data_IF_819904108210
#
_entry.id   IF_819904108210
#
_cell.length_a   1.000
_cell.length_b   1.000
_cell.length_c   1.000
_cell.angle_alpha   90.00
_cell.angle_beta   90.00
_cell.angle_gamma   90.00
#
_symmetry.space_group_name_H-M   'P 1'
#
loop_
_entity.id
_entity.type
_entity.pdbx_description
1 polymer ?
#
# COMPACT_ATOMS: atom_id res chain seq x y z
N UNK A 1 -2.36 -2.00 -11.68
CA UNK A 1 -2.26 -0.62 -11.76
C UNK A 1 -1.08 -0.09 -11.29
N UNK A 2 -0.83 -0.55 -9.74
CA UNK A 2 -0.31 -0.11 -9.27
C UNK A 2 1.43 0.13 -9.50
N UNK A 3 1.88 -1.05 -10.16
CA UNK A 3 3.22 -1.32 -10.48
C UNK A 3 3.41 -0.41 -11.63
N UNK A 4 2.48 0.18 -12.33
CA UNK A 4 2.48 1.02 -13.39
C UNK A 4 2.64 2.28 -13.02
N UNK A 5 2.22 2.76 -11.62
CA UNK A 5 2.11 3.97 -10.81
C UNK A 5 3.49 4.42 -10.17
N UNK A 6 3.79 3.39 -9.49
CA UNK A 6 5.19 3.32 -8.78
C UNK A 6 6.35 2.94 -9.81
N UNK A 7 6.16 2.54 -10.96
CA UNK A 7 7.39 1.83 -11.66
C UNK A 7 8.72 0.75 -11.07
N UNK A 8 7.96 0.36 -10.27
CA UNK A 8 8.78 -0.35 -9.50
C UNK A 8 8.28 -2.36 -9.59
N UNK A 9 8.82 -3.09 -9.21
CA UNK A 9 8.31 -4.63 -9.27
C UNK A 9 6.82 -4.64 -8.14
N UNK A 10 7.24 -4.06 -7.25
CA UNK A 10 5.74 -4.00 -6.22
C UNK A 10 5.97 -3.07 -5.18
N UNK A 11 5.18 -2.45 -4.49
CA UNK A 11 5.03 -1.44 -3.55
C UNK A 11 4.67 -2.22 -2.20
N UNK A 12 4.62 -1.55 -1.52
CA UNK A 12 4.34 -2.06 0.44
C UNK A 12 3.78 -1.22 0.93
N UNK A 13 2.08 -1.77 1.43
CA UNK A 13 1.47 -1.48 2.27
C UNK A 13 1.29 -1.53 3.49
N UNK A 14 0.57 -0.63 4.50
CA UNK A 14 0.43 -0.81 6.25
C UNK A 14 -1.29 -0.09 6.03
N UNK A 15 -2.08 -1.28 6.07
CA UNK A 15 -3.28 -0.85 6.04
C UNK A 15 -3.81 -0.64 7.49
N UNK A 16 -4.97 0.20 7.89
CA UNK A 16 -5.32 1.11 9.11
C UNK A 16 -6.62 1.50 8.75
N UNK A 17 -7.73 1.23 10.16
CA UNK A 17 -9.29 1.66 10.20
C UNK A 17 -8.98 3.32 9.80
N UNK A 18 -9.56 4.14 8.81
CA UNK A 18 -9.76 4.93 8.25
C UNK A 18 -9.69 6.23 9.40
N UNK A 19 -9.96 5.98 10.44
CA UNK A 19 -10.50 6.82 11.75
C UNK A 19 -8.74 7.02 12.47
N UNK A 20 -8.11 6.29 12.14
CA UNK A 20 -6.65 6.29 13.16
C UNK A 20 -5.78 6.85 12.23
N UNK A 21 -6.01 7.67 11.40
CA UNK A 21 -4.87 8.65 11.00
C UNK A 21 -5.15 9.92 11.17
N UNK A 22 -4.18 10.47 11.26
CA UNK A 22 -3.73 12.06 10.89
C UNK A 22 -3.02 13.23 10.26
N UNK A 23 -3.03 14.07 9.61
CA UNK A 23 -2.23 14.60 8.93
C UNK A 23 -1.46 15.86 9.88
N UNK A 24 -0.31 15.68 10.39
CA UNK A 24 0.31 16.96 11.49
C UNK A 24 0.67 17.99 10.39
N UNK A 25 1.62 18.05 9.70
CA UNK A 25 1.61 18.95 8.36
C UNK A 25 1.60 18.67 7.23
N UNK A 26 1.86 19.68 6.22
CA UNK A 26 1.84 19.48 5.12
C UNK A 26 0.49 18.81 4.05
N UNK A 27 -0.54 18.92 4.47
CA UNK A 27 -1.91 18.11 4.12
C UNK A 27 -2.32 19.25 2.77
N UNK A 28 -1.78 20.30 2.85
CA UNK A 28 -2.16 21.24 1.83
C UNK A 28 -1.08 21.33 0.52
N UNK A 29 -0.22 19.99 0.66
CA UNK A 29 0.68 19.85 -0.74
C UNK A 29 0.25 18.44 -1.18
N UNK A 30 -1.05 17.59 -0.52
CA UNK A 30 -1.08 16.48 -1.17
C UNK A 30 -2.23 16.47 -2.35
N UNK A 31 -2.11 15.83 -3.12
CA UNK A 31 -3.19 15.20 -4.31
C UNK A 31 -3.55 13.85 -4.07
N UNK A 32 -4.69 13.84 -4.64
CA UNK A 32 -5.41 12.32 -4.50
C UNK A 32 -5.92 12.21 -5.75
N UNK A 33 -5.19 10.88 -6.52
CA UNK A 33 -5.72 10.73 -7.73
C UNK A 33 -6.69 9.21 -7.24
N UNK A 34 -8.12 9.40 -7.84
CA UNK A 34 -8.88 8.29 -8.08
C UNK A 34 -9.64 7.45 -8.42
N UNK A 35 -9.72 6.23 -8.90
CA UNK A 35 -10.15 5.15 -10.37
C UNK A 35 -11.19 5.56 -9.89
N UNK A 36 -12.13 4.99 -10.81
CA UNK A 36 -13.55 4.69 -11.14
C UNK A 36 -14.16 4.22 -10.36
N UNK A 37 -13.67 3.17 -9.52
CA UNK A 37 -14.17 1.97 -8.51
C UNK A 37 -13.74 3.25 -7.21
N UNK A 38 -13.33 4.17 -7.28
CA UNK A 38 -13.12 5.11 -6.16
C UNK A 38 -12.02 4.29 -5.14
N UNK A 39 -11.13 3.15 -5.38
CA UNK A 39 -9.94 3.27 -4.94
C UNK A 39 -8.70 4.48 -5.37
N UNK A 40 -7.94 4.16 -4.89
CA UNK A 40 -6.33 5.53 -5.26
C UNK A 40 -5.08 5.50 -4.73
N UNK A 41 -5.14 6.61 -4.86
CA UNK A 41 -4.01 6.83 -3.98
C UNK A 41 -3.47 8.50 -3.89
N UNK A 42 -2.67 8.87 -2.86
CA UNK A 42 -2.51 9.99 -2.74
C UNK A 42 -1.19 10.04 -2.60
N UNK A 43 -0.31 11.41 -3.30
CA UNK A 43 0.88 11.87 -3.75
C UNK A 43 1.54 13.41 -2.70
N UNK A 44 2.59 13.74 -2.96
CA UNK A 44 3.23 14.65 -2.71
C UNK A 44 2.98 16.38 -4.14
N UNK A 45 2.24 16.81 -4.28
CA UNK A 45 2.04 17.84 -5.64
C UNK A 45 3.59 18.32 -5.81
N UNK A 46 4.27 18.50 -4.72
CA UNK A 46 5.73 19.17 -5.00
C UNK A 46 6.75 18.30 -5.36
N UNK A 47 7.11 16.80 -4.57
CA UNK A 47 7.80 15.86 -5.53
C UNK A 47 7.08 14.59 -6.16
N UNK A 48 5.92 14.78 -5.70
CA UNK A 48 5.53 13.13 -6.27
C UNK A 48 5.31 11.70 -5.76
N UNK A 49 6.34 11.87 -4.71
CA UNK A 49 6.41 10.81 -3.44
C UNK A 49 4.40 10.56 -3.32
N UNK A 50 4.25 9.21 -3.44
CA UNK A 50 3.54 8.38 -3.54
C UNK A 50 3.15 8.17 -1.62
N UNK A 51 2.65 8.36 -1.04
CA UNK A 51 2.39 8.51 0.68
C UNK A 51 1.61 7.53 1.33
N UNK A 52 0.19 7.39 0.47
CA UNK A 52 -0.97 6.26 1.04
C UNK A 52 -1.82 5.94 0.05
N UNK A 53 -2.47 4.80 0.30
CA UNK A 53 -3.24 4.31 -0.47
C UNK A 53 -4.83 4.78 -0.20
N UNK A 54 -5.70 5.29 -0.63
CA UNK A 54 -7.09 5.79 -0.80
C UNK A 54 -8.18 5.01 -1.18
N UNK A 55 -9.52 5.17 -0.47
CA UNK A 55 -10.78 4.93 -1.20
C UNK A 55 -11.74 5.54 -0.60
N UNK A 56 -12.37 6.10 -1.51
CA UNK A 56 -13.34 6.59 -1.58
C UNK A 56 -13.15 8.47 -1.43
N UNK A 57 -11.66 8.56 -1.58
CA UNK A 57 -11.15 10.17 -0.77
C UNK A 57 -10.61 9.84 0.67
N UNK A 58 -10.54 8.62 1.44
CA UNK A 58 -10.05 8.49 3.04
C UNK A 58 -8.81 8.04 2.52
N UNK A 59 -8.07 8.19 3.81
CA UNK A 59 -6.68 7.61 3.43
C UNK A 59 -7.14 5.97 4.22
N UNK A 60 -7.12 5.16 4.02
CA UNK A 60 -7.10 3.42 4.14
C UNK A 60 -5.42 2.55 4.39
N UNK A 61 -4.16 2.93 3.68
CA UNK A 61 -3.13 2.74 3.82
C UNK A 61 -2.13 3.66 4.04
N UNK A 62 -0.75 3.56 4.27
CA UNK A 62 0.37 3.94 3.91
C UNK A 62 1.30 3.13 3.46
N UNK A 63 2.34 3.86 2.58
CA UNK A 63 3.16 3.67 1.85
C UNK A 63 4.20 3.14 2.91
N UNK A 64 4.88 1.99 2.98
CA UNK A 64 6.01 1.70 4.67
C UNK A 64 7.44 2.17 3.74
N UNK A 65 7.32 2.07 2.35
CA UNK A 65 8.94 3.36 1.44
C UNK A 65 8.80 4.26 1.96
N UNK A 66 7.68 4.95 2.84
CA UNK A 66 8.17 6.94 2.83
C UNK A 66 8.01 6.88 4.63
N UNK A 67 7.92 6.09 5.35
CA UNK A 67 8.05 5.64 6.83
C UNK A 67 9.54 5.93 7.08
N UNK A 68 9.62 7.18 8.03
CA UNK A 68 11.11 7.33 8.43
C UNK A 68 11.01 6.50 9.72
N UNK A 69 12.66 5.73 10.05
CA UNK A 69 12.82 4.30 10.67
C UNK A 69 12.56 2.98 10.37
N UNK A 70 12.07 2.62 11.68
CA UNK A 70 11.87 1.33 11.65
C UNK A 70 10.24 1.42 11.95
N UNK A 71 9.11 0.81 11.09
CA UNK A 71 7.96 1.17 11.23
C UNK A 71 7.52 0.24 12.29
N UNK A 72 8.32 -1.24 13.04
CA UNK A 72 8.01 -1.35 13.56
C UNK A 72 6.99 -2.74 13.66
N UNK A 73 6.55 -3.07 12.03
CA UNK A 73 5.58 -4.17 11.71
C UNK A 73 6.60 -4.68 9.99
N UNK A 74 6.21 -5.68 9.88
CA UNK A 74 6.72 -6.50 8.49
C UNK A 74 5.70 -6.68 7.82
N UNK A 75 6.28 -6.71 5.90
CA UNK A 75 5.05 -7.37 5.12
C UNK A 75 4.68 -9.06 5.49
N UNK A 76 2.87 -8.74 5.72
CA UNK A 76 2.85 -10.40 5.77
C UNK A 76 2.59 -10.98 4.52
N UNK A 77 1.86 -10.57 3.51
CA UNK A 77 1.46 -11.32 2.46
C UNK A 77 1.87 -10.54 1.35
N UNK A 78 1.43 -11.23 0.24
CA UNK A 78 1.65 -10.60 -1.24
C UNK A 78 0.43 -10.87 -1.95
N UNK A 79 -0.19 -9.95 -2.30
CA UNK A 79 -1.37 -9.53 -2.78
C UNK A 79 -1.49 -8.94 -4.22
N UNK A 80 -2.26 -9.14 -4.90
CA UNK A 80 -2.49 -9.06 -6.70
C UNK A 80 -1.18 -9.93 -7.17
N UNK A 81 -0.98 -11.20 -6.51
CA UNK A 81 -0.03 -11.56 -7.49
C UNK A 81 0.18 -11.85 -9.12
N UNK A 82 -1.31 -12.54 -9.33
CA UNK A 82 -1.80 -12.82 -10.47
C UNK A 82 -1.06 -11.52 -12.03
N UNK A 83 -1.11 -9.83 -11.50
CA UNK A 83 -0.61 -8.74 -11.95
C UNK A 83 0.89 -8.97 -11.73
N UNK A 84 1.36 -9.54 -11.20
CA UNK A 84 2.82 -9.06 -11.19
C UNK A 84 3.91 -9.42 -12.27
N UNK A 85 5.02 -8.14 -12.16
CA UNK A 85 5.49 -8.18 -13.13
C UNK A 85 6.03 -9.68 -13.76
N UNK A 86 6.35 -10.43 -15.17
CA UNK A 86 6.91 -11.66 -15.22
C UNK A 86 7.91 -10.98 -14.99
N UNK A 87 8.94 -10.50 -14.84
CA UNK A 87 10.48 -10.72 -14.40
C UNK A 87 10.78 -10.35 -12.78
N UNK A 88 9.59 -10.55 -12.47
CA UNK A 88 9.77 -10.67 -10.75
C UNK A 88 9.41 -11.84 -10.41
N UNK A 89 10.22 -12.54 -9.54
CA UNK A 89 10.17 -13.56 -8.17
C UNK A 89 10.08 -13.18 -7.19
N UNK A 90 8.98 -13.55 -6.41
CA UNK A 90 8.41 -13.37 -4.97
C UNK A 90 9.24 -14.84 -4.23
N UNK A 91 10.13 -14.78 -3.53
CA UNK A 91 11.62 -15.46 -2.91
C UNK A 91 11.17 -15.45 -1.37
N UNK A 92 10.52 -14.77 -0.14
CA UNK A 92 10.36 -14.93 0.58
C UNK A 92 9.15 -15.96 1.31
N UNK A 93 8.73 -16.46 1.26
CA UNK A 93 7.74 -17.51 1.21
C UNK A 93 6.43 -17.02 1.83
N UNK A 94 6.39 -15.94 1.82
CA UNK A 94 5.23 -15.12 2.38
C UNK A 94 3.52 -15.77 1.55
N UNK A 95 2.64 -15.78 2.67
CA UNK A 95 1.08 -16.14 2.05
C UNK A 95 1.67 -14.98 0.18
N UNK A 96 1.24 -16.28 -1.11
CA UNK A 96 0.39 -15.02 -1.82
C UNK A 96 -0.79 -14.83 -1.95
N UNK A 97 -1.66 -14.17 -2.74
CA UNK A 97 -2.99 -14.49 -3.28
C UNK A 97 -3.08 -13.73 -4.88
N UNK A 98 -3.56 -14.61 -5.49
CA UNK A 98 -3.82 -14.08 -6.91
C UNK A 98 -4.45 -12.48 -6.98
N UNK A 99 -5.64 -12.12 -6.23
CA UNK A 99 -5.82 -10.49 -5.78
C UNK A 99 -6.13 -10.16 -4.42
N UNK A 100 -7.41 -10.16 -3.71
CA UNK A 100 -7.45 -9.12 -2.15
C UNK A 100 -7.12 -11.02 -1.77
N UNK A 101 -6.34 -11.54 -0.06
CA UNK A 101 -7.20 -12.31 0.17
C UNK A 101 -8.34 -12.24 0.60
N UNK A 102 -9.32 -13.49 1.10
CA UNK A 102 -10.38 -13.82 1.99
C UNK A 102 -10.37 -12.81 2.88
N UNK A 103 -11.86 -12.27 3.35
CA UNK A 103 -11.98 -11.59 4.60
C UNK A 103 -11.45 -12.69 5.66
N UNK A 104 -11.69 -13.60 5.79
CA UNK A 104 -11.38 -14.79 6.80
C UNK A 104 -9.69 -14.72 7.19
N UNK A 105 -8.85 -14.27 6.42
CA UNK A 105 -7.69 -14.68 6.37
C UNK A 105 -6.98 -13.72 7.43
N UNK A 106 -6.43 -14.70 8.06
CA UNK A 106 -5.12 -13.56 9.09
C UNK A 106 -4.38 -14.15 9.12
N UNK A 107 -3.16 -12.80 9.35
CA UNK A 107 -1.59 -13.47 9.33
C UNK A 107 -1.51 -14.38 10.78
N UNK A 108 -0.59 -15.24 10.51
CA UNK A 108 -0.20 -16.31 11.51
C UNK A 108 1.02 -15.22 12.40
N UNK A 109 0.88 -15.22 13.91
CA UNK A 109 1.34 -14.61 14.67
C UNK A 109 3.47 -15.01 14.83
N UNK A 110 3.51 -16.16 14.03
CA UNK A 110 5.16 -16.14 14.31
C UNK A 110 5.92 -16.14 13.19
N UNK A 111 5.61 -15.58 11.94
CA UNK A 111 6.10 -14.64 11.11
C UNK A 111 7.04 -13.40 11.71
N UNK A 112 6.76 -12.98 12.87
CA UNK A 112 7.42 -11.79 13.72
C UNK A 112 8.62 -12.13 14.15
#
# INVERSE_FOLDING_TARGET
>A
MCRRQHGAAFSTYADFKPGNFKWICGEDRIKIYETKAGAGWCFCSDCGSTLAGTEKGRITSITLGTVEGDPGIRPESHIFVASRAKWHEINDGLPQFDERPPATWKPTDKGS
#
